data_IF_790321614095
#
_entry.id   IF_790321614095
#
_cell.length_a   1.000
_cell.length_b   1.000
_cell.length_c   1.000
_cell.angle_alpha   90.00
_cell.angle_beta   90.00
_cell.angle_gamma   90.00
#
_symmetry.space_group_name_H-M   'P 1'
#
loop_
_entity.id
_entity.type
_entity.pdbx_description
1 polymer ?
#
# COMPACT_ATOMS: atom_id res chain seq x y z
N UNK A 1 36.17 -23.33 -30.40
CA UNK A 1 36.12 -23.09 -29.09
C UNK A 1 35.93 -21.80 -28.08
N UNK A 2 36.24 -21.05 -28.67
CA UNK A 2 35.28 -19.25 -28.04
C UNK A 2 33.35 -19.14 -28.46
N UNK A 3 33.44 -20.34 -29.80
CA UNK A 3 31.98 -19.49 -30.09
C UNK A 3 31.20 -20.49 -28.95
N UNK A 4 31.46 -22.01 -28.40
CA UNK A 4 30.79 -22.86 -28.41
C UNK A 4 31.04 -22.42 -26.59
N UNK A 5 31.92 -22.07 -25.58
CA UNK A 5 31.94 -21.41 -24.92
C UNK A 5 30.53 -20.04 -24.42
N UNK A 6 30.90 -19.60 -25.56
CA UNK A 6 29.98 -18.23 -25.56
C UNK A 6 28.51 -18.75 -25.59
N UNK A 7 28.48 -19.80 -26.69
CA UNK A 7 26.74 -20.49 -26.68
C UNK A 7 26.52 -21.12 -25.07
N UNK A 8 27.30 -21.96 -24.77
CA UNK A 8 27.13 -21.93 -23.06
C UNK A 8 26.92 -21.00 -22.35
N UNK A 9 27.50 -20.16 -22.09
CA UNK A 9 27.45 -19.17 -21.35
C UNK A 9 25.73 -18.56 -21.98
N UNK A 10 25.46 -18.18 -22.86
CA UNK A 10 24.33 -17.65 -23.37
C UNK A 10 22.73 -19.00 -22.68
N UNK A 11 22.65 -19.66 -23.51
CA UNK A 11 22.45 -20.94 -22.28
C UNK A 11 22.35 -21.11 -21.12
N UNK A 12 23.19 -21.21 -20.12
CA UNK A 12 22.91 -20.86 -18.97
C UNK A 12 22.45 -19.94 -18.57
N UNK A 13 22.78 -18.85 -18.89
CA UNK A 13 22.04 -17.23 -18.95
C UNK A 13 20.50 -17.91 -19.12
N UNK A 14 20.20 -17.72 -19.98
CA UNK A 14 18.92 -18.13 -20.05
C UNK A 14 18.06 -18.98 -19.25
N UNK A 15 18.46 -20.41 -19.20
CA UNK A 15 17.43 -20.85 -18.20
C UNK A 15 17.63 -20.41 -16.84
N UNK A 16 19.02 -19.66 -16.23
CA UNK A 16 18.89 -19.31 -15.31
C UNK A 16 17.64 -17.91 -14.60
N UNK A 17 17.62 -17.14 -16.00
CA UNK A 17 16.44 -16.12 -16.09
C UNK A 17 15.17 -16.64 -16.45
N UNK A 18 15.17 -17.71 -17.09
CA UNK A 18 13.82 -18.54 -16.67
C UNK A 18 13.58 -19.66 -15.42
N UNK A 19 14.59 -19.65 -14.73
CA UNK A 19 13.83 -19.94 -13.38
C UNK A 19 13.28 -18.94 -12.29
N UNK A 20 14.56 -18.33 -12.45
CA UNK A 20 14.54 -16.92 -12.01
C UNK A 20 12.90 -16.23 -11.93
N UNK A 21 12.48 -16.08 -13.38
CA UNK A 21 11.14 -15.45 -13.90
C UNK A 21 9.80 -16.17 -13.33
N UNK A 22 10.03 -17.46 -13.95
CA UNK A 22 8.74 -18.31 -13.55
C UNK A 22 8.65 -18.93 -11.78
N UNK A 23 9.92 -18.77 -10.88
CA UNK A 23 9.96 -18.83 -9.59
C UNK A 23 9.20 -17.06 -8.70
N UNK A 24 9.55 -16.67 -9.82
CA UNK A 24 8.88 -14.64 -9.73
C UNK A 24 7.40 -14.72 -9.88
N UNK A 25 7.18 -15.33 -11.16
CA UNK A 25 5.46 -15.50 -11.52
C UNK A 25 4.88 -16.54 -10.27
N UNK A 26 5.39 -17.84 -9.95
CA UNK A 26 4.62 -18.27 -9.10
C UNK A 26 4.50 -17.72 -7.23
N UNK A 27 5.71 -16.87 -7.14
CA UNK A 27 5.52 -16.40 -5.60
C UNK A 27 4.82 -14.68 -5.53
N UNK A 28 4.35 -14.63 -7.12
CA UNK A 28 3.26 -13.53 -7.41
C UNK A 28 2.10 -13.68 -7.74
N UNK A 29 1.76 -14.89 -7.78
CA UNK A 29 0.84 -15.62 -8.03
C UNK A 29 0.25 -15.89 -6.58
N UNK A 30 1.30 -16.52 -5.73
CA UNK A 30 1.20 -16.74 -4.63
C UNK A 30 0.64 -15.39 -3.58
N UNK A 31 1.12 -14.50 -3.94
CA UNK A 31 1.01 -13.20 -3.08
C UNK A 31 -0.26 -13.06 -3.43
N UNK A 32 -1.10 -12.66 -4.15
CA UNK A 32 -2.45 -12.20 -5.34
C UNK A 32 -2.81 -13.22 -4.46
N UNK A 33 -2.82 -14.89 -4.83
CA UNK A 33 -3.71 -15.65 -4.34
C UNK A 33 -4.43 -15.93 -2.63
N UNK A 34 -3.32 -15.74 -2.19
CA UNK A 34 -3.16 -16.12 -0.66
C UNK A 34 -3.80 -14.77 -0.20
N UNK A 35 -3.51 -13.43 -0.71
CA UNK A 35 -3.45 -11.82 -0.38
C UNK A 35 -5.35 -12.09 -0.73
N UNK A 36 -5.95 -12.50 -1.90
CA UNK A 36 -7.07 -12.52 -1.88
C UNK A 36 -8.11 -13.21 -1.00
N UNK A 37 -7.77 -14.80 -0.69
CA UNK A 37 -8.53 -16.04 0.43
C UNK A 37 -8.35 -15.25 1.38
N UNK A 38 -7.31 -14.16 1.73
CA UNK A 38 -7.74 -14.02 3.30
C UNK A 38 -8.47 -12.83 3.49
N UNK A 39 -8.41 -12.30 2.53
CA UNK A 39 -9.42 -10.93 2.52
C UNK A 39 -10.73 -11.45 2.38
N UNK A 40 -11.10 -12.48 1.66
CA UNK A 40 -12.14 -12.75 1.64
C UNK A 40 -12.58 -13.20 2.99
N UNK A 41 -11.86 -14.64 3.62
CA UNK A 41 -12.04 -14.91 4.80
C UNK A 41 -12.47 -14.03 5.87
N UNK A 42 -11.64 -13.18 6.08
CA UNK A 42 -11.62 -12.33 7.34
C UNK A 42 -12.20 -10.89 6.92
N UNK A 43 -12.24 -11.03 5.90
CA UNK A 43 -14.10 -9.77 5.10
C UNK A 43 -15.16 -10.32 5.88
N UNK A 44 -15.62 -11.53 5.57
CA UNK A 44 -16.95 -12.44 5.66
C UNK A 44 -17.05 -12.54 7.40
N UNK A 45 -16.02 -12.56 8.65
CA UNK A 45 -16.02 -12.71 9.61
C UNK A 45 -16.15 -10.78 10.05
N UNK A 46 -15.37 -9.94 9.74
CA UNK A 46 -15.44 -8.55 10.13
C UNK A 46 -16.73 -7.76 9.37
N UNK A 47 -17.61 -8.46 8.30
CA UNK A 47 -18.83 -7.82 7.57
C UNK A 47 -19.78 -8.46 8.95
N UNK A 48 -19.97 -9.30 9.80
CA UNK A 48 -20.78 -10.06 10.38
C UNK A 48 -20.88 -9.52 12.02
N UNK A 49 -19.43 -9.22 12.28
CA UNK A 49 -18.66 -8.27 13.69
C UNK A 49 -19.16 -6.55 13.57
N UNK A 50 -19.50 -6.31 12.35
CA UNK A 50 -19.35 -4.83 12.17
C UNK A 50 -20.17 -4.32 11.83
N UNK A 51 -21.08 -3.26 11.61
CA UNK A 51 -22.00 -2.48 11.11
C UNK A 51 -22.05 -1.71 10.07
N UNK A 52 -22.86 -1.61 9.26
CA UNK A 52 -22.82 -0.85 7.55
C UNK A 52 -21.94 0.33 8.06
N UNK A 53 -22.52 1.61 9.30
CA UNK A 53 -21.77 2.68 9.39
C UNK A 53 -20.23 2.56 9.61
N UNK A 54 -19.59 1.55 10.94
CA UNK A 54 -18.28 1.70 10.83
C UNK A 54 -17.59 1.08 9.29
N UNK A 55 -18.00 0.30 8.46
CA UNK A 55 -17.91 0.37 7.15
C UNK A 55 -17.85 2.27 6.60
N UNK A 56 -18.55 3.06 6.65
CA UNK A 56 -19.26 4.22 6.08
C UNK A 56 -18.22 5.16 6.82
N UNK A 57 -17.41 5.09 7.62
CA UNK A 57 -16.94 5.90 8.53
C UNK A 57 -15.73 5.37 8.18
N UNK A 58 -14.99 4.31 7.90
CA UNK A 58 -13.50 4.35 7.26
C UNK A 58 -13.64 4.25 5.89
N UNK A 59 -14.87 3.95 5.44
CA UNK A 59 -14.99 4.50 4.00
C UNK A 59 -14.76 5.89 3.28
N UNK A 60 -15.05 7.21 4.29
CA UNK A 60 -14.83 8.57 4.02
C UNK A 60 -13.15 8.53 4.04
N UNK A 61 -12.61 8.05 4.85
CA UNK A 61 -11.30 8.43 5.38
C UNK A 61 -10.10 7.41 4.42
N UNK A 62 -11.17 6.02 3.61
CA UNK A 62 -10.21 5.76 2.58
C UNK A 62 -10.01 6.69 1.31
N UNK A 63 -10.56 7.25 1.09
CA UNK A 63 -10.57 8.50 -0.39
C UNK A 63 -8.94 9.68 0.42
N UNK A 64 -8.96 9.91 1.49
CA UNK A 64 -7.99 10.81 2.21
C UNK A 64 -6.69 9.84 1.99
N UNK A 65 -6.78 8.55 2.81
CA UNK A 65 -5.47 7.69 2.64
C UNK A 65 -4.81 7.04 1.20
N UNK A 66 -5.82 7.41 0.54
CA UNK A 66 -4.91 6.64 -1.13
C UNK A 66 -5.09 8.13 -1.32
N UNK A 67 -5.35 9.28 -1.58
CA UNK A 67 -4.94 10.34 -1.99
C UNK A 67 -3.74 10.69 -1.54
N UNK A 68 -3.33 10.48 -0.13
CA UNK A 68 -1.77 10.74 0.30
C UNK A 68 -0.70 9.90 0.18
N UNK A 69 -1.49 8.41 0.33
CA UNK A 69 -0.69 7.26 -0.23
C UNK A 69 0.40 7.51 -1.63
N UNK A 70 -0.57 7.94 -2.33
CA UNK A 70 -0.21 8.35 -3.96
C UNK A 70 1.06 9.37 -4.11
N UNK A 71 0.43 10.52 -3.08
CA UNK A 71 1.46 11.49 -2.83
C UNK A 71 2.75 11.20 -2.10
N UNK A 72 2.94 9.80 -1.23
CA UNK A 72 4.30 9.88 -0.82
C UNK A 72 4.62 8.58 -1.46
N UNK A 73 4.02 7.56 -2.22
CA UNK A 73 5.01 6.53 -3.10
C UNK A 73 4.87 6.71 -4.63
N UNK A 74 3.84 7.45 -4.76
CA UNK A 74 3.80 7.64 -6.90
C UNK A 74 5.06 7.91 -7.05
N UNK A 75 5.58 7.26 -8.06
CA UNK A 75 6.79 7.45 -8.36
C UNK A 75 7.95 7.28 -8.50
N UNK A 76 8.61 7.38 -6.73
CA UNK A 76 10.12 7.11 -6.46
C UNK A 76 9.90 5.92 -6.49
N UNK A 77 8.94 5.32 -5.86
CA UNK A 77 9.37 3.41 -6.06
C UNK A 77 9.40 2.85 -7.52
N UNK A 78 8.82 3.30 -8.37
CA UNK A 78 9.20 3.10 -9.72
C UNK A 78 10.56 3.04 -10.14
N UNK A 79 10.41 4.63 -9.90
CA UNK A 79 12.17 5.68 -10.69
C UNK A 79 13.33 4.80 -9.41
N UNK A 80 13.50 4.46 -8.78
CA UNK A 80 14.05 3.18 -8.01
C UNK A 80 14.65 2.18 -8.87
N UNK A 81 13.13 1.56 -8.94
CA UNK A 81 13.18 0.33 -9.88
C UNK A 81 14.13 0.61 -11.27
N UNK A 82 13.39 1.39 -11.87
CA UNK A 82 13.92 2.20 -13.31
C UNK A 82 15.46 2.16 -13.73
N UNK A 83 16.28 2.52 -12.61
CA UNK A 83 16.99 3.57 -12.38
C UNK A 83 17.84 1.59 -12.44
N UNK A 84 18.87 2.03 -13.70
CA UNK A 84 19.69 0.53 -14.43
C UNK A 84 20.42 -0.34 -13.16
N UNK A 85 21.32 0.89 -12.16
CA UNK A 85 22.03 0.35 -10.56
C UNK A 85 21.55 1.56 -10.18
N UNK A 86 20.98 1.39 -9.08
CA UNK A 86 20.59 2.18 -8.09
C UNK A 86 22.05 2.19 -7.12
N UNK A 87 22.04 4.17 -6.28
CA UNK A 87 23.12 3.64 -5.30
C UNK A 87 22.79 3.47 -3.93
N UNK A 88 23.27 3.23 -2.79
CA UNK A 88 22.81 3.69 -1.73
C UNK A 88 21.99 5.16 -1.37
N UNK A 89 23.09 5.76 -2.00
CA UNK A 89 22.23 7.72 -2.22
C UNK A 89 21.16 8.10 -2.89
N UNK A 90 20.99 6.88 -3.87
CA UNK A 90 19.37 7.02 -4.36
C UNK A 90 18.37 6.64 -3.67
N UNK A 91 18.47 5.78 -2.69
CA UNK A 91 17.37 5.14 -1.68
C UNK A 91 17.39 5.65 -0.49
N UNK A 92 18.74 6.54 -0.43
CA UNK A 92 18.55 7.24 0.97
C UNK A 92 17.64 8.57 0.69
N UNK A 93 18.32 9.37 -0.43
CA UNK A 93 17.55 10.34 -1.11
C UNK A 93 16.25 10.14 -0.96
N UNK A 94 15.31 8.89 -1.64
CA UNK A 94 14.05 8.72 -1.82
C UNK A 94 13.66 8.45 -0.15
N UNK A 95 14.29 7.82 0.44
CA UNK A 95 13.67 7.58 2.06
C UNK A 95 13.66 8.87 3.14
N UNK A 96 14.47 9.56 2.60
CA UNK A 96 14.29 10.85 3.93
C UNK A 96 13.44 12.15 2.71
N UNK A 97 13.35 12.15 1.67
CA UNK A 97 12.54 12.74 0.61
C UNK A 97 11.07 12.59 1.42
N UNK A 98 10.74 11.03 1.10
CA UNK A 98 9.30 10.41 1.69
C UNK A 98 9.05 10.57 3.16
N UNK A 99 9.87 10.08 4.27
CA UNK A 99 9.85 11.07 5.37
C UNK A 99 9.34 12.45 5.54
N UNK A 100 10.13 13.37 4.66
CA UNK A 100 9.48 15.08 5.22
C UNK A 100 8.47 15.05 4.58
N UNK A 101 8.21 14.46 3.05
CA UNK A 101 6.44 14.98 2.88
C UNK A 101 5.73 14.13 3.61
N UNK A 102 5.43 12.99 3.61
CA UNK A 102 4.69 12.42 4.51
C UNK A 102 4.68 12.71 6.28
N UNK A 103 5.86 13.31 6.75
CA UNK A 103 5.27 14.50 8.17
C UNK A 103 4.79 15.49 7.95
N UNK A 104 5.06 16.06 6.53
CA UNK A 104 4.08 17.44 6.29
C UNK A 104 3.04 17.09 6.08
N UNK A 105 2.63 16.14 5.57
CA UNK A 105 1.40 15.54 4.94
C UNK A 105 0.31 15.08 6.13
N UNK A 106 1.07 14.31 7.29
CA UNK A 106 0.32 13.78 8.22
C UNK A 106 0.44 15.27 9.25
N UNK A 107 0.83 16.22 9.27
CA UNK A 107 0.93 17.38 9.87
C UNK A 107 -0.60 18.40 9.28
N UNK A 108 -0.66 18.21 8.33
CA UNK A 108 -1.53 19.18 7.54
C UNK A 108 -3.11 18.44 7.73
N UNK A 109 -2.89 17.12 7.73
CA UNK A 109 -3.77 16.20 7.67
C UNK A 109 -4.42 15.80 9.02
N UNK A 110 -3.77 16.09 10.18
CA UNK A 110 -3.89 16.34 11.15
C UNK A 110 -4.80 17.50 11.79
N UNK A 111 -4.51 18.58 11.29
CA UNK A 111 -4.83 20.02 11.60
C UNK A 111 -6.42 19.97 10.71
N UNK A 112 -6.19 19.32 9.47
CA UNK A 112 -7.59 19.29 8.69
C UNK A 112 -8.33 18.46 9.32
N UNK A 113 -8.09 17.32 10.45
CA UNK A 113 -9.36 16.54 10.69
C UNK A 113 -10.66 17.13 11.86
N UNK A 114 -10.39 18.27 12.01
CA UNK A 114 -11.89 19.02 12.30
C UNK A 114 -12.66 19.26 11.69
N UNK A 115 -12.06 19.64 10.17
CA UNK A 115 -12.66 20.58 9.51
C UNK A 115 -13.38 18.48 8.08
N UNK A 116 -12.79 17.78 8.24
CA UNK A 116 -13.09 16.97 7.38
C UNK A 116 -14.26 16.34 8.34
N UNK A 117 -14.48 16.18 9.80
CA UNK A 117 -15.09 16.14 10.78
C UNK A 117 -16.61 17.00 9.91
N UNK A 118 -16.25 18.41 10.68
CA UNK A 118 -17.46 18.88 10.26
C UNK A 118 -17.90 18.86 9.15
N UNK A 119 -17.47 18.73 7.76
CA UNK A 119 -17.68 18.42 6.24
C UNK A 119 -18.46 17.17 6.02
N UNK A 120 -18.39 16.09 6.88
CA UNK A 120 -18.94 15.19 7.04
C UNK A 120 -20.30 14.77 8.15
N UNK A 121 -20.19 15.78 8.68
CA UNK A 121 -21.19 15.59 10.19
C UNK A 121 -20.63 14.49 10.75
N UNK A 122 -20.42 14.04 11.38
CA UNK A 122 -19.35 13.13 12.28
C UNK A 122 -18.22 13.53 12.94
N UNK A 123 -18.66 13.44 13.98
CA UNK A 123 -18.02 14.09 15.03
C UNK A 123 -16.68 12.58 15.57
N UNK A 124 -16.94 11.92 15.21
CA UNK A 124 -15.92 10.59 15.53
C UNK A 124 -14.95 10.76 14.22
N UNK A 125 -14.87 11.42 13.34
CA UNK A 125 -13.79 11.14 12.50
C UNK A 125 -12.86 12.04 12.93
N UNK A 126 -12.79 12.88 13.92
CA UNK A 126 -11.74 14.18 14.05
C UNK A 126 -10.61 13.43 14.74
N UNK A 127 -10.80 12.20 16.09
CA UNK A 127 -10.00 11.31 16.60
C UNK A 127 -9.14 9.76 15.15
N UNK A 128 -10.68 9.53 14.99
CA UNK A 128 -10.05 8.56 14.07
C UNK A 128 -9.26 8.89 13.15
N UNK A 129 -9.39 10.07 12.30
CA UNK A 129 -8.79 10.39 10.90
C UNK A 129 -7.31 10.45 11.69
N UNK A 130 -6.58 11.46 12.59
CA UNK A 130 -6.02 11.30 13.28
C UNK A 130 -5.21 10.67 13.33
N UNK A 131 -5.54 9.19 13.91
CA UNK A 131 -5.04 7.89 14.16
C UNK A 131 -5.04 7.03 13.11
N UNK A 132 -5.58 7.32 11.94
CA UNK A 132 -5.80 6.25 10.55
C UNK A 132 -4.21 7.23 9.53
N UNK A 133 -4.42 8.27 9.88
CA UNK A 133 -3.38 9.26 8.79
C UNK A 133 -1.93 8.75 9.33
N UNK A 134 -2.37 8.44 10.51
CA UNK A 134 -0.57 7.91 11.45
C UNK A 134 -0.06 6.78 10.56
N UNK A 135 -0.81 6.31 10.29
CA UNK A 135 -0.38 4.69 9.08
C UNK A 135 0.10 5.14 7.77
N UNK A 136 -0.11 6.45 7.57
CA UNK A 136 0.29 6.98 6.21
C UNK A 136 2.37 7.45 6.61
N UNK A 137 2.42 8.30 7.65
CA UNK A 137 3.52 8.59 8.40
C UNK A 137 4.25 7.12 8.09
N UNK A 138 3.77 6.12 9.19
CA UNK A 138 4.37 5.10 9.44
C UNK A 138 5.12 4.41 8.05
N UNK A 139 3.77 4.47 6.93
CA UNK A 139 4.42 3.93 5.62
C UNK A 139 5.80 4.47 5.00
N UNK A 140 5.91 5.60 5.23
CA UNK A 140 7.02 6.18 4.69
C UNK A 140 8.39 5.31 5.26
N UNK A 141 8.96 4.73 6.01
CA UNK A 141 9.54 4.10 6.52
C UNK A 141 10.09 2.89 5.48
N UNK A 142 9.10 2.67 5.42
CA UNK A 142 9.29 1.40 4.34
C UNK A 142 9.08 1.61 2.63
N UNK A 143 8.99 2.43 2.16
CA UNK A 143 9.11 2.56 0.87
C UNK A 143 10.75 2.45 -0.04
N UNK A 144 11.52 2.57 0.78
CA UNK A 144 12.80 2.90 -0.09
C UNK A 144 13.14 1.48 0.29
N UNK A 145 13.13 0.82 1.61
CA UNK A 145 13.00 -0.73 0.90
C UNK A 145 11.80 -1.37 0.49
N UNK A 146 11.24 -1.07 0.28
CA UNK A 146 10.02 -1.64 -0.78
C UNK A 146 10.84 -1.67 -2.24
N UNK A 147 11.22 -0.23 -2.49
CA UNK A 147 11.65 -0.46 -4.14
C UNK A 147 13.29 -0.85 -3.96
N UNK A 148 14.25 -1.33 -3.09
CA UNK A 148 15.25 -2.73 -2.90
C UNK A 148 14.55 -3.44 -3.16
N UNK A 149 13.40 -4.26 -2.63
CA UNK A 149 13.25 -5.18 -2.46
C UNK A 149 12.60 -5.95 -4.07
N UNK A 150 12.30 -4.98 -4.05
CA UNK A 150 11.72 -5.05 -6.06
C UNK A 150 12.59 -5.00 -6.72
N UNK A 151 13.36 -4.06 -6.99
CA UNK A 151 14.73 -4.14 -7.92
C UNK A 151 15.20 -5.30 -7.52
N UNK A 152 15.70 -5.77 -6.31
CA UNK A 152 16.30 -7.32 -6.32
C UNK A 152 15.49 -8.77 -6.59
N UNK A 153 14.14 -8.48 -7.08
CA UNK A 153 13.64 -9.32 -7.37
C UNK A 153 13.40 -10.49 -6.39
N UNK A 154 13.24 -9.73 -4.69
CA UNK A 154 12.99 -10.49 -3.25
C UNK A 154 11.59 -10.78 -3.38
N UNK A 155 11.05 -11.78 -4.33
CA UNK A 155 9.14 -11.74 -4.76
C UNK A 155 8.93 -12.65 -3.01
N UNK A 156 9.86 -13.69 -3.04
CA UNK A 156 9.61 -14.55 -2.22
C UNK A 156 9.40 -13.91 -0.53
N UNK A 157 10.22 -13.00 -0.12
CA UNK A 157 10.17 -12.07 1.10
C UNK A 157 9.11 -11.38 0.75
N UNK A 158 8.89 -10.37 -0.60
CA UNK A 158 7.23 -9.33 -0.73
C UNK A 158 6.32 -10.37 -0.35
N UNK A 159 6.43 -11.70 -0.55
CA UNK A 159 4.97 -12.48 -0.32
C UNK A 159 4.63 -13.16 0.97
N UNK A 160 6.15 -13.17 2.10
CA UNK A 160 5.93 -13.82 3.36
C UNK A 160 5.85 -12.43 4.04
N UNK A 161 6.59 -11.69 3.67
CA UNK A 161 6.31 -9.90 4.25
C UNK A 161 4.55 -9.94 4.28
N UNK A 162 4.24 -9.63 3.60
CA UNK A 162 2.47 -9.41 2.91
C UNK A 162 1.74 -10.34 3.69
N UNK A 163 1.81 -11.46 3.33
CA UNK A 163 1.17 -12.55 4.62
C UNK A 163 1.07 -12.70 5.68
N UNK A 164 2.15 -11.82 6.64
CA UNK A 164 2.28 -12.10 7.68
C UNK A 164 1.90 -10.47 7.97
N UNK A 165 1.91 -9.74 7.36
CA UNK A 165 1.13 -8.04 7.60
C UNK A 165 -0.76 -8.54 7.80
N UNK A 166 -1.03 -9.10 6.91
CA UNK A 166 -2.37 -9.50 6.22
C UNK A 166 -2.41 -10.26 7.74
N UNK A 167 -2.08 -11.54 8.32
CA UNK A 167 -2.60 -12.22 9.26
C UNK A 167 -2.70 -11.23 10.50
N UNK A 168 -1.74 -10.92 10.84
CA UNK A 168 -1.78 -10.34 11.78
C UNK A 168 -2.51 -8.87 12.19
N UNK A 169 -2.56 -8.23 11.14
CA UNK A 169 -4.04 -7.27 11.16
C UNK A 169 -5.14 -7.94 10.80
N UNK A 170 -5.71 -8.67 10.20
CA UNK A 170 -7.04 -9.21 10.44
C UNK A 170 -7.10 -9.64 11.73
N UNK A 171 -6.19 -10.64 12.23
CA UNK A 171 -6.38 -11.01 13.60
C UNK A 171 -6.70 -10.16 14.96
N UNK A 172 -5.70 -9.25 14.97
CA UNK A 172 -5.98 -7.91 15.78
C UNK A 172 -7.45 -7.17 15.68
N UNK A 173 -7.57 -7.24 14.03
CA UNK A 173 -8.60 -6.04 13.77
C UNK A 173 -10.34 -7.04 14.15
N UNK A 174 -10.04 -8.51 14.00
CA UNK A 174 -10.94 -9.46 14.61
C UNK A 174 -11.15 -9.27 16.13
N UNK A 175 -10.12 -9.22 16.90
CA UNK A 175 -10.28 -9.40 18.20
C UNK A 175 -10.90 -8.15 18.77
N UNK A 176 -10.36 -7.05 17.82
CA UNK A 176 -10.83 -5.33 18.62
C UNK A 176 -12.22 -5.50 18.08
N UNK A 177 -12.73 -6.14 17.07
CA UNK A 177 -14.12 -6.12 16.44
C UNK A 177 -15.03 -7.07 17.80
N UNK A 178 -14.37 -8.21 18.22
CA UNK A 178 -15.14 -8.92 19.12
C UNK A 178 -15.37 -8.40 20.07
N UNK A 179 -14.11 -7.19 20.75
CA UNK A 179 -14.20 -6.72 22.05
C UNK A 179 -15.24 -5.17 21.75
N UNK A 180 -16.02 -5.28 20.63
CA UNK A 180 -16.96 -3.91 20.73
C UNK A 180 -16.41 -2.49 19.99
N UNK A 181 -14.91 -2.37 19.40
CA UNK A 181 -14.43 -1.42 19.35
C UNK A 181 -15.06 -0.98 18.15
N UNK A 182 -15.66 -1.54 17.60
CA UNK A 182 -16.34 -0.68 15.96
C UNK A 182 -15.54 -0.49 15.38
N UNK A 183 -15.40 0.89 14.37
CA UNK A 183 -14.80 1.48 13.18
C UNK A 183 -13.26 1.23 14.14
N UNK A 184 -12.74 1.39 15.30
CA UNK A 184 -12.11 1.56 15.92
C UNK A 184 -10.90 0.10 15.37
N UNK A 185 -11.71 -1.29 15.21
CA UNK A 185 -11.12 -2.12 14.76
C UNK A 185 -10.72 -2.20 13.21
N UNK A 186 -10.86 -1.32 12.54
CA UNK A 186 -10.58 -1.49 10.79
C UNK A 186 -9.35 -0.37 11.20
N UNK A 187 -9.50 0.66 11.64
CA UNK A 187 -8.47 1.64 12.04
C UNK A 187 -7.14 1.19 12.46
N UNK A 188 -7.11 -0.21 13.58
CA UNK A 188 -6.39 -0.77 13.97
C UNK A 188 -5.58 -1.56 13.20
N UNK A 189 -6.62 -2.35 12.24
CA UNK A 189 -6.01 -3.20 11.23
C UNK A 189 -5.12 -2.56 10.35
N UNK A 190 -5.64 -1.29 9.99
CA UNK A 190 -4.76 -0.53 8.66
C UNK A 190 -3.41 -0.20 9.28
N UNK A 191 -3.21 0.22 10.61
CA UNK A 191 -1.82 0.63 11.28
C UNK A 191 -1.36 -0.84 12.12
N UNK A 192 -1.84 -1.54 11.95
CA UNK A 192 -1.02 -3.05 12.04
C UNK A 192 -0.24 -4.00 11.38
N UNK A 193 -1.38 -3.81 10.14
CA UNK A 193 -0.80 -3.82 8.59
C UNK A 193 0.24 -3.38 8.13
N UNK A 194 0.66 -1.92 8.11
CA UNK A 194 1.56 -0.62 7.66
C UNK A 194 2.70 -1.42 8.33
N UNK A 195 2.70 -1.62 9.54
CA UNK A 195 3.94 -1.61 10.93
C UNK A 195 4.37 -2.97 10.58
N UNK A 196 3.42 -3.74 10.16
CA UNK A 196 4.70 -5.12 10.00
C UNK A 196 4.67 -5.24 9.19
N UNK A 197 4.05 -4.72 7.66
CA UNK A 197 5.10 -4.34 6.52
C UNK A 197 6.13 -4.03 6.51
N UNK A 198 6.19 -3.29 7.45
CA UNK A 198 8.09 -1.82 7.20
C UNK A 198 8.34 -2.77 8.24
N UNK A 199 8.28 -3.75 9.28
CA UNK A 199 9.15 -4.37 10.33
C UNK A 199 9.47 -5.54 9.39
N UNK A 200 8.98 -6.05 8.52
CA UNK A 200 9.44 -7.35 7.35
C UNK A 200 10.49 -6.76 6.66
N UNK A 201 9.67 -5.84 5.92
CA UNK A 201 10.66 -5.03 4.78
C UNK A 201 12.31 -4.91 5.47
N UNK A 202 11.99 -4.08 6.40
CA UNK A 202 13.49 -4.00 7.23
C UNK A 202 14.20 -5.01 8.11
N UNK A 203 13.94 -6.37 7.80
CA UNK A 203 14.31 -7.63 8.30
C UNK A 203 14.97 -8.11 7.19
N UNK A 204 14.17 -7.97 5.54
CA UNK A 204 14.90 -8.82 4.76
C UNK A 204 15.51 -8.01 4.03
N UNK A 205 15.42 -6.65 3.98
CA UNK A 205 16.73 -6.08 3.41
C UNK A 205 17.78 -5.74 4.21
N UNK A 206 19.28 -6.07 3.79
CA UNK A 206 19.92 -5.46 4.00
C UNK A 206 20.51 -3.88 3.61
N UNK A 207 19.97 -3.10 2.97
CA UNK A 207 19.75 -1.61 3.10
C UNK A 207 19.42 -1.08 4.04
N UNK A 208 19.95 0.05 4.77
CA UNK A 208 19.44 1.02 5.50
C UNK A 208 19.70 2.38 6.07
N UNK A 209 18.71 3.09 6.22
CA UNK A 209 19.24 4.67 6.16
C UNK A 209 20.58 5.06 6.73
N UNK A 210 20.93 5.85 6.25
CA UNK A 210 21.79 7.10 6.89
C UNK A 210 21.22 8.63 7.25
N UNK A 211 22.43 8.88 7.75
CA UNK A 211 21.41 10.21 7.97
C UNK A 211 22.00 11.27 7.49
N UNK A 212 22.76 11.19 6.00
CA UNK A 212 23.54 11.70 4.72
C UNK A 212 22.40 12.06 3.85
N UNK A 213 21.62 13.28 3.88
CA UNK A 213 20.50 14.27 3.49
C UNK A 213 21.12 14.72 1.96
N UNK A 214 20.58 14.00 0.88
CA UNK A 214 21.10 14.74 -0.35
C UNK A 214 19.69 14.44 -1.35
N UNK A 215 19.28 15.65 -1.56
CA UNK A 215 18.03 15.18 -2.39
C UNK A 215 18.25 15.63 -3.83
N UNK A 216 19.99 15.41 -4.39
CA UNK A 216 20.18 15.19 -5.69
C UNK A 216 19.64 14.39 -6.82
N UNK A 217 19.91 13.28 -6.34
CA UNK A 217 18.98 12.05 -7.06
C UNK A 217 17.68 12.13 -7.16
N UNK A 218 16.78 12.28 -5.99
CA UNK A 218 15.37 12.90 -6.30
C UNK A 218 15.18 13.67 -7.05
N UNK A 219 15.47 15.06 -7.21
CA UNK A 219 15.44 16.03 -8.22
C UNK A 219 15.29 15.24 -9.68
N UNK A 220 16.07 14.69 -10.08
CA UNK A 220 16.74 13.79 -11.43
C UNK A 220 15.17 12.56 -11.99
N UNK A 221 14.85 12.20 -10.32
CA UNK A 221 13.42 11.11 -10.27
C UNK A 221 12.61 12.38 -10.77
N UNK A 222 12.13 13.65 -10.40
CA UNK A 222 11.58 14.34 -10.03
C UNK A 222 10.41 14.52 -11.06
N UNK A 223 10.52 14.21 -12.36
CA UNK A 223 9.69 14.96 -13.66
C UNK A 223 9.04 13.54 -13.78
N UNK A 224 9.68 11.83 -13.71
CA UNK A 224 8.96 11.39 -14.20
C UNK A 224 8.10 10.63 -12.97
N UNK A 225 8.21 11.01 -11.73
CA UNK A 225 7.62 10.67 -10.19
C UNK A 225 6.35 11.76 -10.73
N UNK A 226 6.21 13.02 -10.70
CA UNK A 226 4.94 13.67 -10.62
C UNK A 226 4.02 13.23 -11.52
N UNK A 227 4.91 12.81 -13.10
CA UNK A 227 3.95 12.27 -13.87
C UNK A 227 2.94 11.47 -13.35
N UNK A 228 3.76 10.28 -13.00
CA UNK A 228 3.18 9.32 -12.27
C UNK A 228 2.12 9.56 -11.19
N UNK A 229 2.83 10.34 -10.48
CA UNK A 229 1.48 11.40 -9.44
C UNK A 229 -0.21 11.75 -9.63
N UNK A 230 0.30 12.64 -10.86
CA UNK A 230 -0.93 13.05 -11.32
C UNK A 230 -1.82 11.98 -11.39
N UNK A 231 -1.25 11.53 -12.60
CA UNK A 231 -2.69 10.18 -13.11
C UNK A 231 -2.91 9.25 -11.95
N UNK A 232 -2.02 9.25 -10.71
CA UNK A 232 -2.51 8.04 -10.27
C UNK A 232 -3.66 8.63 -9.51
N UNK A 233 -3.53 10.26 -9.01
CA UNK A 233 -4.18 10.87 -7.84
C UNK A 233 -5.94 10.98 -9.10
N UNK A 234 -5.57 11.46 -9.95
CA UNK A 234 -6.80 11.43 -10.95
C UNK A 234 -7.12 9.75 -11.17
N UNK A 235 -6.98 9.17 -11.40
CA UNK A 235 -7.22 7.78 -11.38
C UNK A 235 -7.80 7.42 -9.65
N UNK A 236 -7.37 8.23 -9.05
CA UNK A 236 -7.87 7.69 -6.84
C UNK A 236 -9.65 8.67 -6.95
N UNK A 237 -9.04 9.60 -7.67
CA UNK A 237 -10.44 10.51 -7.30
C UNK A 237 -11.40 9.89 -8.13
N UNK A 238 -11.42 9.48 -9.45
CA UNK A 238 -12.52 8.72 -10.61
C UNK A 238 -13.15 7.95 -9.96
N UNK A 239 -12.06 7.28 -9.29
CA UNK A 239 -12.53 5.35 -8.89
C UNK A 239 -12.72 5.85 -7.45
N UNK A 240 -13.18 6.88 -6.71
CA UNK A 240 -13.85 6.90 -5.34
C UNK A 240 -14.86 8.40 -5.04
N UNK A 241 -14.80 8.84 -6.24
CA UNK A 241 -15.52 10.07 -6.18
C UNK A 241 -17.10 10.08 -5.77
N UNK A 242 -17.66 8.84 -6.49
CA UNK A 242 -19.42 8.87 -5.58
C UNK A 242 -19.27 7.99 -4.09
N UNK A 243 -18.36 7.40 -3.57
CA UNK A 243 -17.89 7.44 -1.95
C UNK A 243 -17.80 8.59 -1.21
N UNK A 244 -16.85 9.40 -2.04
CA UNK A 244 -17.35 11.05 -1.23
C UNK A 244 -18.15 11.65 -1.49
N UNK A 245 -19.04 11.64 -2.30
CA UNK A 245 -20.18 12.50 -2.69
C UNK A 245 -21.24 11.50 -1.79
N UNK A 246 -21.53 10.09 -1.69
CA UNK A 246 -22.16 9.27 -0.58
C UNK A 246 -21.94 10.05 0.92
N UNK A 247 -20.91 9.99 1.09
CA UNK A 247 -20.74 10.49 2.46
C UNK A 247 -20.77 11.67 3.00
N UNK A 248 -20.99 12.40 1.97
CA UNK A 248 -21.55 14.18 2.46
C UNK A 248 -23.06 14.19 2.26
N UNK A 249 -23.67 13.59 1.67
CA UNK A 249 -24.88 14.06 1.50
C UNK A 249 -26.06 12.52 1.75
N UNK A 250 -25.58 11.56 2.34
CA UNK A 250 -26.31 10.19 2.22
C UNK A 250 -25.59 9.89 4.05
N UNK A 251 -27.10 9.30 4.37
CA UNK A 251 -26.79 8.60 5.82
C UNK A 251 -25.60 7.21 5.57
N UNK A 252 -24.66 7.44 6.84
CA UNK A 252 -23.97 6.64 7.09
C UNK A 252 -23.80 5.16 6.54
N UNK A 253 -24.81 4.53 6.83
CA UNK A 253 -25.27 3.29 6.69
C UNK A 253 -25.04 2.91 5.32
N UNK A 254 -25.68 4.04 4.43
CA UNK A 254 -25.72 3.64 3.08
C UNK A 254 -24.52 3.96 2.21
N UNK A 255 -23.65 4.76 2.55
CA UNK A 255 -22.45 4.72 2.60
C UNK A 255 -21.44 3.60 2.79
N UNK A 256 -21.79 3.13 3.95
CA UNK A 256 -20.82 1.62 4.50
C UNK A 256 -21.46 0.59 3.77
N UNK A 257 -22.64 0.49 2.83
CA UNK A 257 -23.58 -0.90 2.40
C UNK A 257 -22.70 -0.33 1.07
N UNK A 258 -22.59 0.94 0.16
CA UNK A 258 -22.05 1.00 -1.10
C UNK A 258 -20.26 0.98 -0.87
N UNK A 259 -19.95 1.48 0.05
CA UNK A 259 -18.06 1.36 0.73
C UNK A 259 -17.94 -0.21 0.18
N UNK A 260 -18.88 -0.95 1.17
CA UNK A 260 -18.71 -2.68 0.85
C UNK A 260 -18.70 -3.43 -0.24
N UNK A 261 -20.19 -2.83 -0.98
CA UNK A 261 -20.34 -3.29 -2.42
C UNK A 261 -19.36 -3.29 -3.49
N UNK A 262 -18.54 -2.04 -3.23
CA UNK A 262 -17.89 -1.47 -4.12
C UNK A 262 -16.04 -1.94 -3.86
N UNK A 263 -16.00 -2.34 -2.58
CA UNK A 263 -14.67 -2.93 -2.31
C UNK A 263 -14.87 -5.10 -2.63
N UNK A 264 -16.04 -5.57 -2.44
CA UNK A 264 -16.66 -6.41 -3.18
C UNK A 264 -16.27 -6.70 -4.03
N UNK A 265 -16.70 -5.65 -5.58
CA UNK A 265 -16.48 -5.48 -6.70
C UNK A 265 -15.09 -5.76 -6.96
N UNK A 266 -14.49 -4.99 -6.42
CA UNK A 266 -13.00 -4.39 -6.56
C UNK A 266 -12.05 -5.87 -6.69
N UNK A 267 -12.83 -6.47 -5.16
CA UNK A 267 -12.15 -7.81 -4.89
C UNK A 267 -11.99 -8.54 -6.21
N UNK A 268 -13.54 -9.35 -6.76
CA UNK A 268 -13.83 -9.97 -7.67
C UNK A 268 -13.12 -9.68 -8.69
N UNK A 269 -13.28 -8.15 -9.69
CA UNK A 269 -12.60 -7.63 -10.47
C UNK A 269 -11.24 -8.21 -10.76
N UNK A 270 -10.34 -7.65 -9.48
CA UNK A 270 -9.10 -8.14 -9.19
C UNK A 270 -8.25 -9.42 -9.53
N UNK A 271 -9.45 -10.24 -8.90
CA UNK A 271 -9.31 -11.70 -8.67
C UNK A 271 -8.74 -11.85 -10.63
N UNK A 272 -9.68 -11.83 -11.36
CA UNK A 272 -9.98 -11.65 -12.47
C UNK A 272 -8.92 -11.25 -13.28
N UNK A 273 -8.96 -10.11 -13.23
CA UNK A 273 -7.85 -9.17 -13.67
C UNK A 273 -6.28 -9.58 -13.53
N UNK A 274 -6.19 -9.83 -12.40
CA UNK A 274 -4.36 -10.35 -12.14
C UNK A 274 -4.47 -12.34 -12.23
N UNK A 275 -5.28 -12.88 -12.96
CA UNK A 275 -5.53 -14.27 -13.52
C UNK A 275 -5.01 -14.15 -14.83
N UNK A 276 -5.82 -13.25 -15.48
CA UNK A 276 -5.99 -13.06 -16.93
C UNK A 276 -4.63 -12.72 -17.38
N UNK A 277 -4.13 -11.33 -16.45
CA UNK A 277 -3.05 -10.46 -16.65
C UNK A 277 -1.65 -11.20 -16.50
N UNK A 278 -1.59 -12.26 -16.35
CA UNK A 278 -0.48 -13.55 -16.29
C UNK A 278 -0.13 -14.44 -16.67
N UNK A 279 -1.12 -14.74 -18.25
CA UNK A 279 -1.51 -15.37 -18.97
C UNK A 279 -0.90 -14.55 -20.59
#
# INVERSE_FOLDING_TARGET
KQVIFHIYQIETMAESLKEKTAKGLFWGAMNSGSTQVLNILFGIFLARLLSPADYGIIGILTIFTLIAGNLQSSGFTQALVNIRKPTDNDYNSVFWFNVLVSLTMYVVLFFSAPLIADFFHQPCLTSLSRFVFLSFFISSFGIAQNGYMMKNMMNKEITIVNFMALISSNVVGLVLAFNGMAYWSLAWQQVIFILVLNIGRYYYTGWRPNFHIDFGPVRKMFGFSVKLLVTNIINTVSNNVLTFVFGRFYPINDVGNYSQAYNWDTKANSFVANTVGQI
#
